data_IF_920139833847
#
_entry.id   IF_920139833847
#
_cell.length_a   1.000
_cell.length_b   1.000
_cell.length_c   1.000
_cell.angle_alpha   90.00
_cell.angle_beta   90.00
_cell.angle_gamma   90.00
#
_symmetry.space_group_name_H-M   'P 1'
#
loop_
_entity.id
_entity.type
_entity.pdbx_description
1 polymer ?
#
# COMPACT_ATOMS: atom_id res chain seq x y z
N UNK A 1 6.64 -17.64 -10.46
CA UNK A 1 7.65 -16.85 -9.99
C UNK A 1 7.19 -15.49 -8.60
N UNK A 2 7.05 -15.62 -7.66
CA UNK A 2 6.60 -14.53 -6.41
C UNK A 2 7.75 -13.75 -6.52
N UNK A 3 7.33 -12.61 -6.81
CA UNK A 3 8.41 -11.08 -6.40
C UNK A 3 8.76 -10.52 -5.01
N UNK A 4 9.72 -10.69 -4.43
CA UNK A 4 9.90 -10.67 -2.88
C UNK A 4 9.99 -9.02 -3.22
N UNK A 5 9.65 -8.14 -1.89
CA UNK A 5 9.66 -7.18 -1.51
C UNK A 5 10.81 -6.22 -1.54
N UNK A 6 11.77 -6.62 -1.58
CA UNK A 6 13.47 -6.21 -2.17
C UNK A 6 13.45 -6.16 -3.62
N UNK A 7 12.76 -7.53 -4.31
CA UNK A 7 12.98 -7.17 -5.74
C UNK A 7 11.86 -6.14 -6.47
N UNK A 8 10.89 -5.92 -5.60
CA UNK A 8 9.71 -4.83 -6.25
C UNK A 8 10.69 -3.24 -6.19
N UNK A 9 10.94 -3.15 -4.90
CA UNK A 9 11.60 -1.83 -4.20
C UNK A 9 12.73 -1.56 -5.21
N UNK A 10 13.36 -2.66 -5.49
CA UNK A 10 15.30 -2.86 -6.59
C UNK A 10 14.49 -2.39 -8.14
N UNK A 11 13.01 -2.92 -8.64
CA UNK A 11 12.92 -2.69 -9.78
C UNK A 11 12.29 -1.81 -10.54
N UNK A 12 11.65 -0.93 -9.15
CA UNK A 12 10.68 0.05 -9.13
C UNK A 12 11.46 1.19 -8.84
N UNK A 13 12.89 1.01 -8.27
CA UNK A 13 13.93 1.98 -7.65
C UNK A 13 12.63 3.48 -7.42
N UNK A 14 13.02 4.41 -7.68
CA UNK A 14 12.34 5.82 -7.55
C UNK A 14 10.98 5.95 -7.69
N UNK A 15 10.47 5.26 -8.24
CA UNK A 15 9.12 4.99 -8.48
C UNK A 15 8.25 3.90 -7.83
N UNK A 16 8.93 3.33 -6.82
CA UNK A 16 8.51 2.15 -5.49
C UNK A 16 7.29 3.22 -4.69
N UNK A 17 8.16 4.32 -3.71
CA UNK A 17 6.81 4.73 -2.99
C UNK A 17 5.74 5.23 -3.79
N UNK A 18 5.62 5.79 -5.40
CA UNK A 18 4.75 6.38 -5.84
C UNK A 18 3.52 4.88 -6.25
N UNK A 19 4.05 3.89 -6.20
CA UNK A 19 3.49 2.34 -6.12
C UNK A 19 2.95 2.04 -4.95
N UNK A 20 3.66 2.19 -3.63
CA UNK A 20 3.06 1.52 -2.46
C UNK A 20 2.21 2.32 -1.92
N UNK A 21 2.24 3.84 -2.40
CA UNK A 21 0.90 4.99 -2.11
C UNK A 21 -0.18 4.71 -3.04
N UNK A 22 -0.31 3.92 -4.06
CA UNK A 22 -1.27 3.87 -4.89
C UNK A 22 -2.02 2.56 -3.91
N UNK A 23 -1.02 1.46 -4.29
CA UNK A 23 -1.90 0.12 -3.10
C UNK A 23 -2.32 0.42 -1.74
N UNK A 24 -1.46 1.40 -0.83
CA UNK A 24 -2.21 1.56 0.39
C UNK A 24 -3.03 2.46 0.29
N UNK A 25 -3.03 3.56 -0.78
CA UNK A 25 -4.47 4.80 -1.11
C UNK A 25 -5.74 3.72 -1.65
N UNK A 26 -5.96 1.64 -2.53
CA UNK A 26 -6.54 1.54 -2.97
C UNK A 26 -7.19 2.17 -4.10
N UNK A 27 -5.99 2.21 -4.57
CA UNK A 27 -5.68 3.31 -6.03
C UNK A 27 -5.86 1.93 -7.29
N UNK A 28 -6.83 1.56 -7.91
CA UNK A 28 -6.59 0.17 -8.76
C UNK A 28 -5.33 0.91 -9.76
N UNK A 29 -4.68 -0.53 -10.02
CA UNK A 29 -3.83 -0.51 -10.59
C UNK A 29 -3.68 -2.05 -12.28
N UNK A 30 -3.22 -1.47 -13.07
CA UNK A 30 -3.08 -1.72 -14.17
C UNK A 30 -1.69 -2.79 -14.12
N UNK A 31 -1.47 -3.69 -14.28
CA UNK A 31 0.00 -4.58 -14.70
C UNK A 31 -0.29 -4.67 -16.03
N UNK A 32 0.85 -3.95 -16.49
CA UNK A 32 0.93 -4.43 -18.25
C UNK A 32 2.07 -4.58 -18.96
N UNK A 33 2.40 -5.82 -19.67
CA UNK A 33 3.32 -5.72 -20.39
C UNK A 33 3.26 -7.16 -21.24
N UNK A 34 4.01 -7.53 -22.24
CA UNK A 34 3.98 -8.65 -23.03
C UNK A 34 4.15 -10.04 -22.67
N UNK A 35 4.89 -10.20 -21.37
CA UNK A 35 5.20 -11.36 -20.87
C UNK A 35 4.04 -11.53 -19.76
N UNK A 36 2.51 -12.56 -20.79
CA UNK A 36 1.47 -12.88 -19.78
C UNK A 36 1.95 -13.18 -18.33
N UNK A 37 3.18 -14.40 -17.96
CA UNK A 37 3.37 -14.81 -16.55
C UNK A 37 4.42 -13.69 -15.52
N UNK A 38 4.78 -13.03 -16.41
CA UNK A 38 5.91 -12.27 -15.79
C UNK A 38 4.57 -11.01 -15.09
N UNK A 39 3.61 -11.03 -15.46
CA UNK A 39 2.50 -9.75 -15.85
C UNK A 39 1.84 -10.19 -14.54
N UNK A 40 1.50 -11.67 -14.91
CA UNK A 40 0.56 -12.41 -13.72
C UNK A 40 1.03 -12.89 -12.05
N UNK A 41 2.51 -12.97 -12.04
CA UNK A 41 3.61 -12.71 -10.92
C UNK A 41 3.34 -11.53 -10.39
N UNK A 42 3.50 -10.59 -10.86
CA UNK A 42 3.87 -9.13 -10.37
C UNK A 42 2.44 -8.57 -9.80
N UNK A 43 1.03 -9.23 -10.50
CA UNK A 43 0.15 -8.65 -9.96
C UNK A 43 -0.28 -9.54 -9.02
N UNK A 44 0.03 -10.53 -8.58
CA UNK A 44 -0.20 -11.25 -7.45
C UNK A 44 0.72 -10.85 -6.34
N UNK A 45 1.71 -10.41 -6.77
CA UNK A 45 3.18 -10.36 -5.56
C UNK A 45 2.87 -8.30 -5.09
N UNK A 46 2.09 -7.50 -6.09
CA UNK A 46 2.05 -6.54 -4.93
C UNK A 46 0.46 -6.45 -4.66
N UNK A 47 -0.07 -7.61 -4.45
CA UNK A 47 -0.75 -8.15 -3.04
C UNK A 47 -0.05 -7.49 -2.11
N UNK A 48 1.09 -8.28 -1.80
CA UNK A 48 2.04 -8.65 -0.71
C UNK A 48 2.43 -6.71 -0.16
N UNK A 49 1.96 -5.87 -0.76
CA UNK A 49 2.49 -4.48 -0.14
C UNK A 49 1.27 -3.97 1.11
N UNK A 50 0.31 -4.37 1.01
CA UNK A 50 -0.84 -4.00 2.00
C UNK A 50 -1.03 -5.57 2.76
N UNK A 51 -0.05 -5.27 3.56
CA UNK A 51 -0.40 -7.25 4.44
C UNK A 51 -1.49 -7.01 4.92
N UNK A 52 -2.25 -6.02 5.51
CA UNK A 52 -3.36 -5.36 6.37
C UNK A 52 -4.53 -5.80 6.18
N UNK A 53 -4.75 -6.51 4.67
CA UNK A 53 -5.63 -6.48 3.76
C UNK A 53 -5.61 -8.00 3.05
N UNK A 54 -7.37 -8.20 3.40
CA UNK A 54 -7.62 -9.76 3.03
C UNK A 54 -7.41 -9.39 1.08
N UNK A 55 -6.93 -10.83 0.60
CA UNK A 55 -6.30 -10.94 -0.44
C UNK A 55 -8.23 -11.86 -1.15
N UNK A 56 -8.50 -11.21 -2.49
CA UNK A 56 -9.38 -11.76 -2.91
C UNK A 56 -8.72 -11.62 -4.59
N UNK A 57 -8.70 -13.03 -4.93
CA UNK A 57 -8.49 -13.32 -6.71
C UNK A 57 -9.96 -13.73 -7.09
N UNK A 58 -10.19 -12.59 -8.35
CA UNK A 58 -10.96 -12.97 -8.89
C UNK A 58 -11.42 -14.10 -9.92
N UNK A 59 -12.40 -14.73 -10.00
CA UNK A 59 -13.10 -15.82 -10.52
C UNK A 59 -12.46 -16.90 -9.71
N UNK A 60 -11.80 -16.94 -9.10
CA UNK A 60 -11.77 -18.32 -7.50
C UNK A 60 -12.46 -17.82 -6.51
N UNK A 61 -12.20 -17.19 -6.01
CA UNK A 61 -12.86 -16.55 -4.81
C UNK A 61 -14.08 -15.34 -4.79
N UNK A 62 -14.60 -15.19 -5.86
CA UNK A 62 -15.58 -14.63 -6.67
C UNK A 62 -15.92 -14.55 -7.70
N UNK A 63 -17.24 -14.53 -8.12
CA UNK A 63 -17.69 -14.51 -9.79
C UNK A 63 -18.39 -13.16 -10.77
N UNK A 64 -19.02 -12.43 -9.25
CA UNK A 64 -19.67 -11.52 -9.65
C UNK A 64 -19.64 -10.25 -8.80
N UNK A 65 -20.33 -9.01 -9.31
CA UNK A 65 -19.89 -7.63 -8.78
C UNK A 65 -20.84 -7.92 -7.18
N UNK A 66 -22.00 -8.29 -7.37
CA UNK A 66 -22.93 -8.37 -6.05
C UNK A 66 -21.92 -9.30 -5.06
N UNK A 67 -21.27 -9.97 -5.36
CA UNK A 67 -20.66 -10.36 -3.98
C UNK A 67 -19.49 -10.05 -3.37
N UNK A 68 -18.59 -8.88 -4.48
CA UNK A 68 -18.46 -8.17 -3.57
C UNK A 68 -18.49 -6.85 -2.94
N UNK A 69 -19.50 -6.24 -4.07
CA UNK A 69 -20.29 -5.36 -3.21
C UNK A 69 -21.00 -5.34 -1.57
N UNK A 70 -21.21 -6.84 -1.57
CA UNK A 70 -21.57 -7.17 -0.34
C UNK A 70 -20.44 -7.20 0.87
N UNK A 71 -18.88 -7.48 0.60
CA UNK A 71 -17.55 -7.76 1.28
C UNK A 71 -17.46 -5.89 1.50
N UNK A 72 -18.03 -5.16 0.81
CA UNK A 72 -17.59 -3.60 0.48
C UNK A 72 -18.60 -2.89 1.43
N UNK A 73 -19.96 -3.39 1.18
CA UNK A 73 -20.86 -2.63 2.24
C UNK A 73 -20.70 -3.03 4.05
N UNK A 74 -20.03 -4.67 4.10
CA UNK A 74 -19.63 -4.96 5.07
C UNK A 74 -18.08 -4.06 5.74
N UNK A 75 -17.47 -3.94 5.33
CA UNK A 75 -15.88 -3.09 5.19
C UNK A 75 -16.33 -1.46 5.22
N UNK A 76 -17.54 -1.07 5.00
CA UNK A 76 -17.94 0.31 5.67
C UNK A 76 -18.96 0.08 6.63
N UNK A 77 -19.27 -0.36 7.16
CA UNK A 77 -20.09 -0.81 8.39
C UNK A 77 -18.99 -1.13 9.50
N UNK A 78 -18.25 -2.03 9.47
CA UNK A 78 -17.44 -2.36 10.40
C UNK A 78 -15.87 -2.18 10.54
N UNK A 79 -15.61 -0.87 11.10
CA UNK A 79 -13.98 -0.36 11.34
C UNK A 79 -13.17 -1.89 11.64
N UNK A 80 -13.42 -2.89 12.33
CA UNK A 80 -12.33 -3.63 13.22
C UNK A 80 -12.24 -5.15 11.80
N UNK A 81 -13.30 -4.92 10.42
CA UNK A 81 -12.78 -6.47 9.14
C UNK A 81 -11.47 -5.89 8.95
N UNK A 82 -10.64 -6.52 7.84
CA UNK A 82 -9.84 -6.49 7.08
C UNK A 82 -10.29 -6.02 6.29
N UNK A 83 -10.12 -5.05 5.14
CA UNK A 83 -10.22 -4.77 4.00
C UNK A 83 -9.49 -5.38 2.55
N UNK A 84 -10.01 -5.51 1.91
CA UNK A 84 -9.78 -6.37 0.58
C UNK A 84 -8.94 -5.23 -0.16
N UNK A 85 -8.17 -6.33 -0.73
CA UNK A 85 -7.52 -6.16 -2.07
C UNK A 85 -7.56 -7.22 -3.38
N UNK A 86 -8.14 -6.46 -4.31
CA UNK A 86 -8.55 -7.52 -5.15
C UNK A 86 -7.56 -7.69 -6.42
N UNK A 87 -7.37 -9.10 -6.44
CA UNK A 87 -6.14 -9.78 -7.78
C UNK A 87 -7.11 -9.88 -8.77
N UNK A 88 -6.69 -9.54 -9.82
CA UNK A 88 -7.00 -10.04 -11.49
C UNK A 88 -6.29 -10.55 -12.53
N UNK A 89 -6.08 -11.67 -12.58
CA UNK A 89 -5.07 -12.36 -13.39
C UNK A 89 -5.40 -12.30 -15.63
N UNK A 90 -4.54 -12.35 -15.70
CA UNK A 90 -4.69 -12.06 -17.29
C UNK A 90 -5.63 -12.93 -18.21
N UNK A 91 -5.61 -14.04 -17.31
CA UNK A 91 -6.98 -14.85 -18.39
C UNK A 91 -8.18 -14.54 -17.42
N UNK A 92 -8.66 -13.56 -17.07
CA UNK A 92 -9.68 -13.29 -16.50
C UNK A 92 -10.16 -11.86 -16.87
N UNK A 93 -9.37 -10.99 -17.30
CA UNK A 93 -9.01 -9.89 -18.17
C UNK A 93 -10.86 -9.03 -18.82
N UNK A 94 -10.99 -9.75 -19.17
CA UNK A 94 -12.46 -9.76 -20.19
C UNK A 94 -13.64 -9.85 -19.44
N UNK A 95 -13.37 -10.84 -18.61
CA UNK A 95 -14.29 -11.13 -17.82
C UNK A 95 -14.47 -10.05 -16.63
N UNK A 96 -13.81 -9.40 -16.14
CA UNK A 96 -13.65 -8.26 -14.86
C UNK A 96 -14.50 -6.90 -15.97
N UNK A 97 -13.57 -6.69 -17.18
CA UNK A 97 -13.90 -5.71 -17.50
C UNK A 97 -15.57 -5.27 -17.85
N UNK A 98 -16.16 -6.74 -18.19
CA UNK A 98 -17.58 -7.01 -18.86
C UNK A 98 -18.45 -7.21 -17.38
N UNK A 99 -17.83 -7.32 -16.38
CA UNK A 99 -18.69 -7.47 -15.03
C UNK A 99 -18.27 -6.83 -14.06
N UNK A 100 -17.52 -5.96 -13.56
CA UNK A 100 -17.14 -5.31 -12.76
C UNK A 100 -17.44 -3.74 -12.90
N UNK A 101 -17.80 -2.92 -12.36
CA UNK A 101 -18.07 -1.38 -12.48
C UNK A 101 -17.10 -0.73 -11.50
N UNK A 102 -17.04 -1.19 -10.39
CA UNK A 102 -16.20 -0.53 -9.55
C UNK A 102 -14.70 -1.33 -9.04
N UNK A 103 -13.73 -0.28 -9.31
CA UNK A 103 -12.43 -1.57 -9.47
C UNK A 103 -11.61 -0.44 -7.74
N UNK A 104 -12.13 -0.34 -6.67
CA UNK A 104 -11.69 0.57 -5.76
C UNK A 104 -10.12 -0.82 -5.38
N UNK A 105 -9.60 -0.48 -5.30
CA UNK A 105 -8.36 -1.58 -4.62
C UNK A 105 -7.90 -2.90 -5.50
N UNK A 106 -8.65 -2.67 -6.28
CA UNK A 106 -7.82 -3.78 -7.68
C UNK A 106 -6.65 -3.87 -7.84
N UNK A 107 -6.02 -4.64 -8.19
CA UNK A 107 -4.66 -4.61 -9.22
C UNK A 107 -4.90 -6.17 -10.11
N UNK A 108 -5.06 -5.48 -11.83
CA UNK A 108 -5.14 -6.08 -12.88
C UNK A 108 -4.24 -6.32 -13.70
N UNK A 109 -4.06 -7.16 -14.01
CA UNK A 109 -3.39 -8.20 -15.10
C UNK A 109 -3.91 -7.59 -16.47
N UNK A 110 -3.16 -7.37 -17.09
CA UNK A 110 -3.24 -6.80 -18.79
C UNK A 110 -2.30 -7.13 -19.89
N UNK A 111 -2.46 -8.80 -19.96
CA UNK A 111 -1.11 -9.07 -21.31
C UNK A 111 -1.48 -8.56 -22.23
N UNK A 112 -0.38 -7.48 -22.81
CA UNK A 112 -0.41 -6.77 -24.02
C UNK A 112 0.19 -7.66 -25.01
N UNK A 113 -0.20 -7.73 -26.10
CA UNK A 113 -0.11 -8.68 -27.51
C UNK A 113 -0.43 -9.79 -27.25
N UNK A 114 -0.99 -10.50 -26.67
CA UNK A 114 -1.47 -11.71 -26.19
C UNK A 114 -2.91 -11.92 -26.35
N UNK A 115 -3.84 -13.19 -26.60
CA UNK A 115 -4.58 -13.07 -27.05
C UNK A 115 -5.63 -13.82 -25.33
N UNK A 116 -6.41 -13.52 -24.64
CA UNK A 116 -7.45 -13.26 -23.91
C UNK A 116 -8.80 -14.12 -24.46
N UNK A 117 -8.73 -15.04 -24.09
CA UNK A 117 -10.54 -15.48 -24.27
C UNK A 117 -11.03 -14.93 -25.61
N UNK A 118 -10.21 -14.98 -26.61
CA UNK A 118 -10.27 -14.28 -28.17
C UNK A 118 -10.34 -13.14 -27.99
N UNK A 119 -9.99 -11.82 -27.22
CA UNK A 119 -9.81 -10.97 -27.29
C UNK A 119 -8.02 -10.83 -27.59
N UNK A 120 -7.31 -10.01 -28.69
CA UNK A 120 -5.81 -9.87 -28.96
C UNK A 120 -5.93 -8.45 -28.23
N UNK A 121 -5.39 -8.26 -27.12
CA UNK A 121 -5.25 -7.56 -26.26
C UNK A 121 -4.07 -6.68 -26.30
N UNK A 122 -4.17 -5.38 -26.48
CA UNK A 122 -3.54 -4.26 -27.28
C UNK A 122 -3.53 -3.03 -26.84
N UNK A 123 -2.27 -2.44 -26.84
CA UNK A 123 -2.49 -0.88 -26.16
C UNK A 123 -3.44 -0.03 -25.90
N UNK A 124 -4.70 -0.39 -27.12
CA UNK A 124 -5.69 0.11 -27.36
C UNK A 124 -6.71 -0.62 -25.72
N UNK A 125 -6.71 -2.04 -25.68
CA UNK A 125 -7.34 -2.35 -24.91
C UNK A 125 -6.70 -2.05 -23.39
N UNK A 126 -5.48 -1.54 -23.51
CA UNK A 126 -5.11 -0.61 -21.94
C UNK A 126 -5.51 0.21 -21.85
N UNK A 127 -5.85 1.23 -22.48
CA UNK A 127 -6.32 3.00 -22.65
C UNK A 127 -7.79 2.48 -22.16
N UNK A 128 -8.78 1.55 -22.97
CA UNK A 128 -10.09 1.57 -22.71
C UNK A 128 -10.60 0.75 -21.40
N UNK A 129 -9.07 -0.13 -20.89
CA UNK A 129 -9.71 -0.35 -19.53
C UNK A 129 -9.28 0.82 -18.52
N UNK A 130 -8.19 1.29 -18.52
CA UNK A 130 -7.61 2.67 -17.58
C UNK A 130 -9.06 3.64 -18.13
N UNK A 131 -9.48 4.11 -18.66
CA UNK A 131 -11.08 4.99 -19.38
C UNK A 131 -11.88 4.54 -18.42
N UNK A 132 -12.37 2.93 -18.61
CA UNK A 132 -13.44 2.50 -17.92
C UNK A 132 -13.27 2.48 -16.28
N UNK A 133 -12.00 2.43 -15.65
CA UNK A 133 -11.82 2.36 -14.53
C UNK A 133 -11.83 3.45 -13.98
N UNK A 134 -11.25 4.70 -14.46
CA UNK A 134 -11.18 6.21 -14.02
C UNK A 134 -12.91 6.75 -14.17
N UNK A 135 -13.58 6.24 -14.82
CA UNK A 135 -15.21 6.52 -14.84
C UNK A 135 -15.57 6.46 -13.29
N UNK A 136 -15.36 5.52 -12.68
CA UNK A 136 -15.72 5.07 -11.47
C UNK A 136 -14.46 5.41 -10.38
N UNK A 137 -13.06 5.59 -10.33
CA UNK A 137 -12.28 5.47 -9.55
C UNK A 137 -11.51 7.41 -9.50
N UNK A 138 -10.98 7.50 -8.41
CA UNK A 138 -10.66 9.17 -9.03
C UNK A 138 -9.30 9.16 -9.89
N UNK A 139 -8.75 8.23 -9.28
CA UNK A 139 -7.41 7.74 -10.50
C UNK A 139 -7.24 6.27 -10.86
N UNK A 140 -6.13 6.17 -11.30
CA UNK A 140 -5.72 4.85 -11.87
C UNK A 140 -4.02 5.16 -12.14
N UNK A 141 -3.29 3.58 -11.42
CA UNK A 141 -1.81 3.32 -11.48
C UNK A 141 -1.93 2.53 -13.02
N UNK A 142 -0.75 2.69 -13.96
CA UNK A 142 -0.28 1.89 -14.50
C UNK A 142 1.36 1.80 -14.51
N UNK A 143 1.38 0.03 -14.23
CA UNK A 143 3.01 -0.30 -14.41
C UNK A 143 2.73 -0.93 -15.52
N UNK A 144 4.05 -0.49 -16.11
CA UNK A 144 4.53 -0.80 -17.12
C UNK A 144 5.57 -1.71 -17.19
N UNK A 145 5.32 -3.26 -17.36
CA UNK A 145 6.76 -4.47 -17.68
C UNK A 145 7.34 -4.63 -18.81
N UNK A 146 8.60 -4.03 -19.44
CA UNK A 146 9.20 -4.09 -20.42
C UNK A 146 9.99 -5.30 -20.81
N UNK A 147 10.75 -5.84 -19.61
CA UNK A 147 11.31 -6.17 -19.58
C UNK A 147 11.70 -7.11 -17.91
N UNK A 148 11.83 -8.44 -17.80
CA UNK A 148 11.80 -9.13 -15.91
C UNK A 148 12.98 -7.80 -15.24
N UNK A 149 13.10 -7.15 -15.51
CA UNK A 149 14.20 -5.97 -14.89
C UNK A 149 13.94 -5.06 -15.00
N UNK A 150 12.51 -4.63 -15.66
CA UNK A 150 12.59 -2.97 -16.10
C UNK A 150 11.06 -2.67 -16.02
N UNK A 151 10.56 -2.30 -14.86
CA UNK A 151 9.43 -1.93 -14.66
C UNK A 151 8.81 -0.17 -14.47
N UNK A 152 8.18 0.36 -15.08
CA UNK A 152 7.78 1.51 -15.04
C UNK A 152 6.31 1.93 -14.20
N UNK A 153 6.56 2.61 -13.13
CA UNK A 153 5.07 3.26 -12.72
C UNK A 153 4.71 4.52 -12.80
N UNK A 154 3.40 4.72 -13.25
CA UNK A 154 3.09 5.79 -13.04
C UNK A 154 1.35 6.16 -13.05
N UNK A 155 1.23 7.31 -12.61
CA UNK A 155 -0.62 7.66 -12.51
C UNK A 155 -1.10 8.19 -14.09
N UNK A 156 -2.74 8.25 -14.20
CA UNK A 156 -2.90 8.16 -15.50
C UNK A 156 -3.50 9.74 -15.05
N UNK A 157 -3.59 10.34 -13.86
CA UNK A 157 -3.81 11.69 -13.66
C UNK A 157 -2.45 11.77 -13.07
N UNK A 158 -1.79 12.64 -13.79
CA UNK A 158 -0.40 13.03 -12.39
C UNK A 158 -0.60 13.34 -11.43
N UNK A 159 -0.25 12.97 -9.95
CA UNK A 159 -0.62 13.91 -9.23
C UNK A 159 0.90 13.86 -7.87
N UNK A 160 1.06 14.95 -7.39
CA UNK A 160 2.26 15.28 -6.57
C UNK A 160 1.83 14.92 -5.32
N UNK A 161 1.63 13.68 -5.31
CA UNK A 161 1.24 13.18 -3.72
C UNK A 161 2.54 13.53 -2.74
N UNK A 162 2.54 14.09 -1.47
CA UNK A 162 3.51 13.72 -0.90
C UNK A 162 4.16 12.22 -0.69
N UNK A 163 5.15 12.11 -0.32
CA UNK A 163 5.40 10.54 -0.59
C UNK A 163 6.45 10.09 0.81
N UNK A 164 6.34 11.06 2.13
CA UNK A 164 7.32 10.70 3.23
C UNK A 164 6.76 9.69 3.99
N UNK A 165 5.64 9.19 4.11
CA UNK A 165 4.95 7.96 4.81
C UNK A 165 5.98 6.79 3.82
N UNK A 166 5.71 6.65 2.47
CA UNK A 166 6.72 5.54 2.29
C UNK A 166 7.72 5.75 1.46
N UNK A 167 8.53 6.70 1.53
CA UNK A 167 9.82 7.01 1.77
C UNK A 167 10.68 6.55 2.90
N UNK A 168 9.78 6.93 3.80
CA UNK A 168 9.96 6.55 5.76
C UNK A 168 10.49 5.03 5.64
N UNK A 169 9.43 4.55 5.04
CA UNK A 169 8.99 2.97 5.15
C UNK A 169 10.31 2.47 4.28
N UNK A 170 10.34 2.36 3.09
CA UNK A 170 11.51 2.01 2.53
C UNK A 170 13.03 2.88 2.70
N UNK A 171 13.41 3.69 3.73
CA UNK A 171 14.04 3.92 3.97
C UNK A 171 14.66 3.36 5.12
N UNK A 172 13.74 2.94 6.20
CA UNK A 172 13.99 2.12 7.28
C UNK A 172 14.07 0.31 7.56
N UNK A 173 13.20 -0.11 5.94
CA UNK A 173 13.79 -0.98 5.41
C UNK A 173 15.03 -1.66 5.28
N UNK A 174 15.52 -0.53 4.17
CA UNK A 174 17.12 -0.82 3.56
C UNK A 174 17.71 -0.74 5.12
N UNK A 175 18.44 0.27 5.64
CA UNK A 175 18.48 0.62 7.04
C UNK A 175 18.49 -0.53 7.54
N UNK A 176 17.55 -0.90 8.23
CA UNK A 176 17.47 -2.03 9.12
C UNK A 176 17.91 -3.78 9.11
N UNK A 177 17.44 -3.40 7.64
CA UNK A 177 17.85 -5.36 6.84
C UNK A 177 19.25 -5.54 6.74
N UNK A 178 19.85 -4.13 6.73
CA UNK A 178 21.69 -4.33 6.62
C UNK A 178 22.44 -4.59 8.00
N UNK A 179 21.73 -3.50 8.98
CA UNK A 179 22.40 -3.87 10.10
C UNK A 179 21.72 -5.41 11.15
N UNK A 180 20.79 -5.44 10.74
CA UNK A 180 20.31 -7.21 11.46
C UNK A 180 20.99 -8.45 10.48
N UNK A 181 21.32 -8.08 9.35
CA UNK A 181 22.18 -9.28 8.37
C UNK A 181 23.72 -8.96 9.04
N UNK A 182 23.75 -8.06 8.95
CA UNK A 182 25.48 -7.99 10.01
C UNK A 182 25.57 -8.17 11.40
N UNK A 183 24.61 -7.90 11.88
CA UNK A 183 24.37 -8.41 13.25
C UNK A 183 24.53 -10.08 13.52
N UNK A 184 23.35 -10.88 12.53
CA UNK A 184 23.92 -12.30 12.66
C UNK A 184 24.60 -12.77 12.05
N UNK A 185 25.40 -12.27 10.80
CA UNK A 185 26.71 -12.84 10.72
C UNK A 185 27.97 -12.65 11.63
N UNK A 186 27.86 -11.54 12.03
CA UNK A 186 28.74 -11.53 13.51
C UNK A 186 28.20 -12.43 14.36
N UNK A 187 27.06 -12.57 15.39
CA UNK A 187 26.98 -13.63 15.58
C UNK A 187 27.31 -15.37 15.02
N UNK A 188 27.22 -15.63 13.68
CA UNK A 188 27.50 -16.80 13.34
C UNK A 188 28.80 -17.18 13.05
N UNK A 189 29.59 -15.58 12.70
CA UNK A 189 30.97 -16.02 12.84
C UNK A 189 31.30 -16.05 14.37
N UNK A 190 30.80 -15.72 15.33
CA UNK A 190 31.65 -15.98 16.52
C UNK A 190 31.34 -17.30 17.30
N UNK A 191 30.22 -17.88 16.58
CA UNK A 191 30.14 -19.24 16.91
C UNK A 191 30.72 -20.08 16.03
N UNK A 192 31.06 -20.22 14.65
CA UNK A 192 31.62 -21.15 14.00
C UNK A 192 33.12 -20.99 14.25
N UNK A 193 33.67 -20.06 14.67
CA UNK A 193 35.19 -20.02 15.14
C UNK A 193 35.37 -20.93 16.11
N UNK A 194 34.59 -21.52 17.03
CA UNK A 194 35.10 -22.46 18.49
C UNK A 194 34.56 -23.30 18.29
N UNK A 195 34.06 -24.02 16.34
CA UNK A 195 33.66 -24.95 16.06
C UNK A 195 34.83 -25.80 14.92
N UNK A 196 36.16 -24.90 14.91
CA UNK A 196 37.18 -25.37 13.43
C UNK A 196 36.53 -25.93 12.20
N UNK A 197 35.06 -25.78 11.98
CA UNK A 197 34.70 -26.15 11.12
C UNK A 197 35.32 -25.72 9.34
N UNK A 198 35.43 -26.54 8.47
CA UNK A 198 35.74 -25.68 7.20
C UNK A 198 35.27 -24.50 6.46
N UNK A 199 35.88 -23.67 5.77
CA UNK A 199 35.88 -22.40 5.01
C UNK A 199 34.40 -22.79 4.47
N UNK A 200 33.87 -23.91 3.47
CA UNK A 200 33.49 -24.03 3.14
C UNK A 200 31.85 -24.05 3.41
N UNK A 201 31.86 -24.88 4.74
CA UNK A 201 30.67 -24.91 6.02
C UNK A 201 30.29 -23.39 6.00
N UNK A 202 31.17 -22.78 6.55
CA UNK A 202 31.18 -22.05 6.99
C UNK A 202 31.00 -20.71 6.32
N UNK A 203 30.89 -20.27 5.03
CA UNK A 203 30.52 -19.95 3.98
C UNK A 203 29.07 -20.32 3.52
N UNK A 204 28.47 -21.38 3.59
CA UNK A 204 27.27 -22.18 3.44
C UNK A 204 26.22 -21.44 4.68
N UNK A 205 26.75 -21.74 6.05
CA UNK A 205 26.10 -20.97 6.80
C UNK A 205 26.13 -19.65 7.09
N UNK A 206 27.03 -18.94 6.38
CA UNK A 206 26.21 -17.59 5.94
C UNK A 206 26.18 -17.09 4.87
N UNK A 207 25.50 -17.73 4.21
CA UNK A 207 24.57 -17.77 3.06
C UNK A 207 22.93 -17.52 3.64
N UNK A 208 22.69 -16.05 4.32
CA UNK A 208 21.34 -15.86 4.48
C UNK A 208 20.36 -15.35 3.61
N UNK A 209 20.49 -15.88 2.59
CA UNK A 209 19.83 -15.07 1.09
C UNK A 209 18.26 -14.93 1.86
N UNK A 210 17.86 -16.47 1.52
CA UNK A 210 16.24 -16.88 2.35
C UNK A 210 16.03 -15.76 3.47
N UNK A 211 16.61 -15.75 4.44
CA UNK A 211 16.63 -15.04 5.82
C UNK A 211 16.79 -13.80 5.36
N UNK A 212 17.03 -13.38 4.59
CA UNK A 212 16.91 -11.78 4.40
C UNK A 212 15.66 -11.57 3.96
N UNK A 213 15.30 -11.99 2.81
CA UNK A 213 14.22 -12.15 2.12
C UNK A 213 12.58 -12.41 3.46
N UNK A 214 12.99 -13.30 3.72
CA UNK A 214 11.71 -13.80 5.13
C UNK A 214 11.74 -12.16 5.95
N UNK A 215 13.23 -11.83 6.34
CA UNK A 215 13.13 -10.35 7.46
C UNK A 215 12.99 -8.90 6.76
N UNK A 216 13.51 -8.97 5.41
CA UNK A 216 13.05 -8.00 5.24
C UNK A 216 11.32 -7.64 4.91
N UNK A 217 10.59 -8.87 4.69
CA UNK A 217 9.09 -8.91 4.57
C UNK A 217 8.55 -8.78 6.08
N UNK A 218 8.87 -9.85 6.81
CA UNK A 218 8.66 -9.58 8.41
C UNK A 218 8.66 -7.82 8.81
N UNK A 219 9.84 -7.38 8.45
CA UNK A 219 10.02 -5.37 8.93
C UNK A 219 9.27 -4.81 8.04
N UNK A 220 8.68 -5.51 6.10
CA UNK A 220 7.70 -4.57 6.01
C UNK A 220 6.30 -4.66 6.77
N UNK A 221 6.14 -5.48 6.64
CA UNK A 221 4.90 -5.88 7.60
C UNK A 221 5.07 -5.10 8.66
N UNK A 222 5.59 -4.74 9.73
CA UNK A 222 5.69 -4.39 11.03
C UNK A 222 5.53 -2.53 10.32
N UNK A 223 6.58 -2.29 9.56
CA UNK A 223 6.26 -0.63 9.43
C UNK A 223 4.76 -0.31 8.83
N UNK A 224 4.10 -0.92 7.71
CA UNK A 224 3.08 -1.05 7.31
C UNK A 224 1.93 -0.78 7.93
N UNK A 225 2.08 -2.22 8.98
CA UNK A 225 0.87 -2.36 9.90
C UNK A 225 1.12 -1.44 11.25
N UNK A 226 2.39 -0.55 11.84
CA UNK A 226 2.38 0.32 12.49
C UNK A 226 1.59 1.76 12.19
N UNK A 227 1.59 2.16 10.50
CA UNK A 227 1.05 3.13 9.82
C UNK A 227 -0.51 3.56 10.48
N UNK A 228 -0.86 1.76 9.46
CA UNK A 228 -2.37 1.29 9.87
C UNK A 228 -3.20 2.17 11.10
N UNK A 229 -2.17 0.96 12.01
CA UNK A 229 -2.47 1.33 13.57
C UNK A 229 -2.36 2.72 13.73
N UNK A 230 -1.77 3.23 13.43
CA UNK A 230 -1.32 5.22 13.79
C UNK A 230 -2.77 5.61 13.24
N UNK A 231 -3.40 5.57 11.76
CA UNK A 231 -4.24 5.84 11.10
C UNK A 231 -5.79 5.31 11.96
N UNK A 232 -5.83 4.26 12.10
CA UNK A 232 -6.82 4.19 12.92
C UNK A 232 -7.25 4.55 14.43
N UNK A 233 -6.25 5.09 15.22
CA UNK A 233 -5.79 5.46 16.66
C UNK A 233 -6.42 7.48 16.04
N UNK A 234 -5.99 7.78 14.62
CA UNK A 234 -6.65 8.71 14.19
C UNK A 234 -7.88 9.27 13.61
N UNK A 235 -8.50 7.78 13.34
CA UNK A 235 -9.95 7.85 13.18
C UNK A 235 -11.14 7.81 14.61
N UNK A 236 -10.32 7.47 15.65
CA UNK A 236 -10.78 7.20 16.38
C UNK A 236 -10.78 8.55 17.01
N UNK A 237 -10.00 9.65 17.35
CA UNK A 237 -9.59 11.01 18.28
C UNK A 237 -10.48 11.90 16.81
N UNK A 238 -10.43 11.66 15.73
CA UNK A 238 -11.31 12.26 15.27
C UNK A 238 -12.55 12.15 14.63
N UNK A 239 -13.17 11.24 15.56
CA UNK A 239 -14.47 11.12 15.41
C UNK A 239 -14.86 11.37 16.37
N UNK A 240 -14.25 11.30 17.68
CA UNK A 240 -14.75 11.54 19.03
C UNK A 240 -14.77 13.50 18.77
N UNK A 241 -14.07 13.99 18.15
CA UNK A 241 -13.94 15.94 17.97
C UNK A 241 -14.73 15.80 17.04
N UNK A 242 -15.16 15.52 15.72
CA UNK A 242 -16.45 15.71 14.83
C UNK A 242 -17.48 16.06 15.96
N UNK A 243 -17.88 14.96 16.73
CA UNK A 243 -18.63 14.84 17.80
C UNK A 243 -18.77 15.71 18.57
N UNK A 244 -17.77 16.14 19.88
CA UNK A 244 -17.40 17.07 20.17
C UNK A 244 -17.91 18.37 19.88
N UNK A 245 -17.58 18.70 18.43
CA UNK A 245 -18.44 20.00 17.70
C UNK A 245 -19.59 19.69 17.19
N UNK A 246 -19.78 18.56 17.22
CA UNK A 246 -21.64 18.68 16.74
C UNK A 246 -22.46 19.04 18.23
N UNK A 247 -21.50 18.89 19.25
CA UNK A 247 -22.69 19.15 20.94
C UNK A 247 -22.01 20.45 20.81
N UNK A 248 -21.25 21.52 20.09
CA UNK A 248 -20.82 22.72 20.45
C UNK A 248 -19.43 23.16 21.03
N UNK A 249 -18.72 22.03 21.41
CA UNK A 249 -17.23 22.34 21.42
C UNK A 249 -16.50 23.18 20.53
N UNK A 250 -15.34 24.24 21.04
CA UNK A 250 -15.16 24.74 20.03
C UNK A 250 -13.41 24.26 19.87
N UNK A 251 -13.47 22.72 19.89
CA UNK A 251 -12.36 22.00 20.02
C UNK A 251 -11.07 22.60 18.23
N UNK A 252 -10.11 22.74 18.57
CA UNK A 252 -8.91 23.09 17.52
C UNK A 252 -7.85 22.03 17.33
N UNK A 253 -7.79 20.91 17.15
CA UNK A 253 -6.87 20.09 17.05
C UNK A 253 -5.50 20.47 15.35
N UNK A 254 -4.17 20.76 16.13
CA UNK A 254 -3.28 20.94 15.02
C UNK A 254 -2.55 19.80 14.68
N UNK A 255 -2.15 19.88 13.76
CA UNK A 255 -1.61 18.38 13.29
C UNK A 255 -0.18 17.82 14.07
N UNK A 256 0.55 18.60 14.40
CA UNK A 256 1.39 17.88 15.85
C UNK A 256 1.08 17.67 16.82
N UNK A 257 -0.39 17.56 17.35
CA UNK A 257 -0.90 16.97 18.14
C UNK A 257 -1.40 16.24 18.20
N UNK A 258 -2.20 15.52 16.83
CA UNK A 258 -2.65 14.68 16.61
C UNK A 258 -1.70 13.57 16.43
N UNK A 259 -0.70 13.74 15.56
CA UNK A 259 0.73 12.85 15.00
C UNK A 259 1.17 12.32 16.01
N UNK A 260 1.41 13.58 17.72
CA UNK A 260 1.94 12.82 18.67
C UNK A 260 1.34 11.81 19.75
N UNK A 261 -0.12 12.23 19.54
CA UNK A 261 -1.53 11.23 20.32
C UNK A 261 -1.45 9.67 19.34
N UNK A 262 -1.26 9.83 18.24
CA UNK A 262 -1.26 8.27 17.37
C UNK A 262 -0.28 8.13 17.49
N UNK A 263 1.03 8.25 17.67
CA UNK A 263 2.61 7.75 17.72
C UNK A 263 3.05 7.56 16.42
N UNK A 264 2.54 8.67 15.67
CA UNK A 264 3.04 8.23 13.92
C UNK A 264 4.33 9.83 13.81
N UNK A 265 5.10 10.10 13.57
CA UNK A 265 5.62 11.14 12.99
C UNK A 265 6.22 11.71 11.78
N UNK A 266 5.36 11.11 10.88
CA UNK A 266 5.58 11.37 9.36
C UNK A 266 4.69 11.19 8.45
N UNK A 267 4.84 12.57 7.56
CA UNK A 267 3.48 12.47 6.20
C UNK A 267 2.76 13.71 6.60
N UNK A 268 1.97 14.54 5.70
CA UNK A 268 1.09 15.18 6.26
C UNK A 268 -0.33 15.03 6.21
N UNK A 269 -0.91 15.55 7.27
CA UNK A 269 -2.41 15.30 7.31
C UNK A 269 -3.36 14.96 6.07
N UNK A 270 -3.49 15.62 5.04
CA UNK A 270 -3.95 15.47 3.98
C UNK A 270 -3.89 14.33 3.64
N UNK A 271 -2.44 13.57 3.52
CA UNK A 271 -2.49 12.39 3.32
C UNK A 271 -2.84 11.08 4.12
N UNK A 272 -2.45 11.32 5.36
CA UNK A 272 -3.94 10.67 5.99
C UNK A 272 -5.04 10.74 6.19
N UNK A 273 -5.68 11.75 6.03
CA UNK A 273 -7.12 11.74 5.48
C UNK A 273 -7.48 10.99 3.98
N UNK A 274 -6.50 11.20 3.44
CA UNK A 274 -6.69 10.45 1.98
C UNK A 274 -6.54 8.96 2.31
N UNK A 275 -5.51 8.50 3.41
CA UNK A 275 -5.59 7.22 3.70
C UNK A 275 -6.76 6.25 4.60
N UNK A 276 -7.42 7.41 5.20
CA UNK A 276 -8.71 7.34 6.09
C UNK A 276 -9.70 6.86 5.11
N UNK A 277 -9.94 8.25 4.14
CA UNK A 277 -11.07 7.84 3.05
C UNK A 277 -11.35 6.39 2.61
N UNK A 278 -9.40 6.16 2.08
CA UNK A 278 -9.48 4.82 1.34
C UNK A 278 -9.88 3.27 2.03
N UNK A 279 -9.49 3.76 3.20
CA UNK A 279 -9.29 2.46 4.32
C UNK A 279 -10.53 2.46 5.26
N UNK A 280 -11.61 3.46 5.68
CA UNK A 280 -12.63 3.14 6.59
C UNK A 280 -13.58 3.83 5.81
N UNK A 281 -13.48 5.00 4.50
CA UNK A 281 -14.72 5.36 3.82
C UNK A 281 -14.86 6.53 5.04
N UNK A 282 -14.19 7.29 5.37
CA UNK A 282 -14.38 8.57 6.31
C UNK A 282 -13.84 9.51 5.92
N UNK A 283 -14.24 10.66 5.80
CA UNK A 283 -13.55 11.63 5.59
C UNK A 283 -13.27 12.96 6.33
N UNK A 284 -12.58 12.96 7.11
CA UNK A 284 -12.27 13.93 8.27
C UNK A 284 -11.49 15.40 8.00
N UNK A 285 -11.56 15.67 6.58
CA UNK A 285 -10.95 16.92 6.19
C UNK A 285 -11.68 18.06 6.38
N UNK A 286 -12.84 18.60 7.11
CA UNK A 286 -13.79 19.01 7.83
C UNK A 286 -12.81 19.03 9.04
N UNK A 287 -12.24 18.01 10.01
CA UNK A 287 -11.08 18.44 11.12
C UNK A 287 -10.03 18.75 10.81
N UNK A 288 -9.36 19.08 9.47
CA UNK A 288 -8.16 19.56 9.30
C UNK A 288 -8.29 21.27 8.67
N UNK A 289 -8.28 22.61 9.76
CA UNK A 289 -7.82 23.56 9.59
C UNK A 289 -6.73 23.89 9.00
N UNK A 290 -6.25 24.24 7.95
CA UNK A 290 -4.88 25.17 7.65
C UNK A 290 -4.39 26.06 8.60
N UNK A 291 -3.73 25.39 9.46
CA UNK A 291 -2.55 26.67 9.36
C UNK A 291 -2.74 28.11 10.47
N UNK A 292 -3.64 28.55 10.45
CA UNK A 292 -3.68 30.03 10.82
C UNK A 292 -4.53 30.35 11.86
N UNK A 293 -5.96 30.04 11.89
CA UNK A 293 -6.74 30.28 12.89
C UNK A 293 -7.53 29.39 14.34
N UNK A 294 -6.63 28.48 14.15
CA UNK A 294 -6.55 27.64 15.31
C UNK A 294 -5.69 27.57 16.19
N UNK A 295 -4.33 28.26 15.91
CA UNK A 295 -3.54 28.84 17.16
C UNK A 295 -3.60 29.68 17.95
N UNK A 296 -4.98 30.74 17.67
CA UNK A 296 -5.34 31.82 18.55
C UNK A 296 -5.95 31.11 19.71
N UNK A 297 -6.80 30.26 19.41
CA UNK A 297 -7.35 29.76 20.23
C UNK A 297 -6.80 28.80 21.79
N UNK A 298 -5.89 27.39 21.28
CA UNK A 298 -4.95 27.33 22.07
C UNK A 298 -4.13 28.16 22.48
N UNK A 299 -3.34 29.41 22.06
CA UNK A 299 -2.78 30.32 23.08
C UNK A 299 -3.56 30.88 24.10
N UNK A 300 -5.00 31.20 23.80
CA UNK A 300 -5.44 31.69 24.95
C UNK A 300 -5.95 30.75 26.26
N UNK A 301 -6.03 29.54 25.36
CA UNK A 301 -6.48 28.40 26.36
C UNK A 301 -5.36 28.09 27.86
N UNK A 302 -4.11 28.22 26.58
CA UNK A 302 -2.69 28.01 27.74
C UNK A 302 -2.63 29.26 28.45
N UNK A 303 -3.13 30.26 28.54
CA UNK A 303 -2.58 31.82 29.05
C UNK A 303 -3.94 31.70 30.15
N UNK A 304 -4.77 30.53 30.39
CA UNK A 304 -6.24 30.34 31.33
C UNK A 304 -6.24 29.49 32.08
N UNK A 305 -5.09 28.42 32.00
CA UNK A 305 -4.72 27.33 33.17
C UNK A 305 -5.84 26.94 34.24
N UNK A 306 -7.14 25.97 33.24
CA UNK A 306 -7.52 25.24 34.41
C UNK A 306 -6.91 23.90 34.56
#
# INVERSE_FOLDING_TARGET
MTYSIMQMIELASTGFPLLLNSVLGRIPILVAGEDTELVDDLTESLTMLCPHRHKFVFWRDFTSEAEIRSVWDEERHDYEVNRTVVCCLSTNLTLALDRITQFMGWIVSIPLSADVLGLHVTEETLVKAAAHILRTSGNCGILRVTSPSAISFSLVKPGLPCLDVEKRIVSKILSRKTQSLERIRRLLKKSLRDLNVSEQIADEVLKLDDDSEKLTHDMFEEEVNSYVHAARRAVMILSRIRLARQLGASITLTDRNLYEAIGWETGEMPELVRFIRGEWHEDFSDCVKGGALSGLGAWVDSMWGT
#
